data_IF_233212410992
#
_entry.id   IF_233212410992
#
_cell.length_a   1.000
_cell.length_b   1.000
_cell.length_c   1.000
_cell.angle_alpha   90.00
_cell.angle_beta   90.00
_cell.angle_gamma   90.00
#
_symmetry.space_group_name_H-M   'P 1'
#
loop_
_entity.id
_entity.type
_entity.pdbx_description
1 polymer ?
#
# COMPACT_ATOMS: atom_id res chain seq x y z
N UNK A 1 10.33 -2.85 -14.17
CA UNK A 1 8.62 -3.08 -14.24
C UNK A 1 8.10 -2.46 -12.26
N UNK A 2 8.99 -1.74 -12.42
CA UNK A 2 8.69 -0.78 -10.89
C UNK A 2 7.63 0.21 -11.10
N UNK A 3 7.63 1.31 -12.59
CA UNK A 3 7.00 2.03 -12.71
C UNK A 3 5.17 1.36 -12.65
N UNK A 4 4.78 0.18 -13.31
CA UNK A 4 3.38 -0.10 -13.70
C UNK A 4 3.18 -0.99 -12.41
N UNK A 5 3.93 -1.54 -10.94
CA UNK A 5 3.87 -1.76 -9.82
C UNK A 5 3.67 -0.12 -8.91
N UNK A 6 4.03 0.51 -9.07
CA UNK A 6 3.42 1.54 -8.73
C UNK A 6 2.15 2.67 -8.82
N UNK A 7 2.17 2.65 -9.91
CA UNK A 7 0.58 3.02 -10.73
C UNK A 7 -0.50 2.13 -10.05
N UNK A 8 0.14 0.86 -10.11
CA UNK A 8 -1.25 -0.14 -9.56
C UNK A 8 -1.51 -0.37 -8.02
N UNK A 9 -0.56 -0.03 -7.29
CA UNK A 9 -0.51 0.16 -5.89
C UNK A 9 -1.28 1.64 -5.29
N UNK A 10 -0.82 2.69 -6.61
CA UNK A 10 -1.66 4.37 -6.14
C UNK A 10 -2.74 4.03 -7.10
N UNK A 11 -2.91 3.70 -8.00
CA UNK A 11 -4.24 3.62 -8.59
C UNK A 11 -5.28 2.67 -7.51
N UNK A 12 -5.00 1.51 -7.46
CA UNK A 12 -5.76 0.78 -6.77
C UNK A 12 -5.57 1.30 -5.11
N UNK A 13 -4.77 2.03 -4.09
CA UNK A 13 -4.57 2.17 -3.09
C UNK A 13 -5.60 3.44 -3.16
N UNK A 14 -5.44 4.51 -3.76
CA UNK A 14 -6.67 5.67 -4.24
C UNK A 14 -7.93 5.30 -4.01
N UNK A 15 -8.71 4.25 -4.80
CA UNK A 15 -9.79 3.54 -5.43
C UNK A 15 -10.04 3.12 -3.55
N UNK A 16 -9.40 2.20 -3.23
CA UNK A 16 -9.69 1.38 -1.84
C UNK A 16 -9.77 2.72 -0.53
N UNK A 17 -8.62 3.81 -0.92
CA UNK A 17 -8.93 5.06 0.17
C UNK A 17 -10.30 5.54 0.19
N UNK A 18 -11.05 5.32 -1.08
CA UNK A 18 -12.64 6.00 -1.43
C UNK A 18 -13.68 5.25 -0.46
N UNK A 19 -13.36 3.76 -0.66
CA UNK A 19 -14.45 2.83 -0.11
C UNK A 19 -13.51 2.44 1.22
N UNK A 20 -13.91 3.32 2.69
CA UNK A 20 -13.09 2.99 3.79
C UNK A 20 -13.30 0.80 4.46
N UNK A 21 -14.09 0.52 3.94
CA UNK A 21 -14.16 -1.04 4.47
C UNK A 21 -13.51 -2.43 3.43
N UNK A 22 -12.85 -1.45 2.69
CA UNK A 22 -12.35 -2.45 1.42
C UNK A 22 -10.70 -1.67 1.87
N UNK A 23 -10.40 -0.61 1.99
CA UNK A 23 -8.83 -0.22 2.57
C UNK A 23 -7.67 -1.35 3.33
N UNK A 24 -8.47 -1.78 3.83
CA UNK A 24 -7.78 -2.81 4.93
C UNK A 24 -7.58 -3.85 4.10
N UNK A 25 -8.40 -4.48 3.30
CA UNK A 25 -8.59 -6.34 2.67
C UNK A 25 -7.61 -5.52 1.23
N UNK A 26 -7.55 -4.81 0.79
CA UNK A 26 -7.17 -3.95 -0.43
C UNK A 26 -5.12 -3.95 -0.10
N UNK A 27 -5.29 -3.54 1.30
CA UNK A 27 -4.05 -3.03 1.28
C UNK A 27 -3.11 -4.34 1.87
N UNK A 28 -3.55 -5.19 2.38
CA UNK A 28 -3.32 -6.78 2.39
C UNK A 28 -2.86 -7.48 1.46
N UNK A 29 -3.82 -7.14 -0.29
CA UNK A 29 -3.60 -7.58 -1.40
C UNK A 29 -2.62 -6.85 -2.16
N UNK A 30 -2.26 -6.19 -1.32
CA UNK A 30 -1.36 -4.82 -2.11
C UNK A 30 0.24 -5.43 -1.35
N UNK A 31 0.13 -5.85 -0.72
CA UNK A 31 1.42 -6.42 0.43
C UNK A 31 1.57 -5.51 1.38
N UNK A 32 0.72 -5.02 2.07
CA UNK A 32 0.94 -3.47 3.57
C UNK A 32 0.61 -4.81 4.40
N UNK A 33 1.16 -5.03 5.31
CA UNK A 33 0.77 -5.97 6.57
C UNK A 33 0.60 -5.23 7.59
N UNK A 34 0.45 -5.97 9.25
CA UNK A 34 0.87 -5.66 10.14
C UNK A 34 2.43 -5.68 10.40
N UNK A 35 3.52 -6.03 9.73
CA UNK A 35 4.55 -6.05 10.74
C UNK A 35 5.32 -5.29 8.62
N UNK A 36 4.23 -4.40 8.24
CA UNK A 36 4.84 -3.13 7.18
C UNK A 36 4.46 -3.67 5.58
N UNK A 37 5.39 -3.77 4.87
CA UNK A 37 5.65 -3.66 3.40
C UNK A 37 6.50 -4.63 3.32
N UNK A 38 5.92 -6.28 2.91
CA UNK A 38 6.55 -7.37 2.65
C UNK A 38 6.86 -7.43 1.85
N UNK A 39 8.48 -8.21 1.69
CA UNK A 39 9.42 -8.24 0.86
C UNK A 39 8.36 -9.17 -0.27
N UNK A 40 9.16 -8.32 -1.88
CA UNK A 40 8.66 -9.30 -2.56
C UNK A 40 7.14 -9.00 -3.23
N UNK A 41 6.73 -8.06 -2.34
CA UNK A 41 5.40 -7.80 -2.80
C UNK A 41 5.06 -6.42 -3.80
N UNK A 42 3.89 -6.38 -3.97
CA UNK A 42 3.41 -4.77 -5.07
C UNK A 42 4.19 -3.75 -4.18
N UNK A 43 3.49 -3.59 -2.84
CA UNK A 43 3.77 -2.00 -2.01
C UNK A 43 5.67 -2.51 -1.45
N UNK A 44 5.96 -3.54 -2.19
CA UNK A 44 7.43 -3.51 -2.24
C UNK A 44 8.24 -3.24 -3.28
N UNK A 45 7.80 -3.27 -4.19
CA UNK A 45 8.42 -3.09 -5.73
C UNK A 45 7.86 -1.66 -5.99
N UNK A 46 6.70 -1.19 -5.60
CA UNK A 46 6.11 0.45 -5.36
C UNK A 46 7.36 1.35 -4.66
N UNK A 47 7.25 1.14 -3.52
CA UNK A 47 8.76 1.85 -2.68
C UNK A 47 10.04 1.41 -3.37
N UNK A 48 10.31 0.57 -4.30
CA UNK A 48 11.41 0.41 -4.14
C UNK A 48 11.70 1.51 -6.36
N UNK A 49 10.64 1.81 -6.32
CA UNK A 49 10.31 2.94 -7.16
C UNK A 49 10.54 3.97 -7.13
N UNK A 50 9.86 4.69 -5.92
CA UNK A 50 9.65 5.69 -5.68
C UNK A 50 10.58 6.58 -5.04
N UNK A 51 11.48 5.19 -4.30
CA UNK A 51 12.75 5.35 -3.59
C UNK A 51 12.23 6.64 -2.18
N UNK A 52 11.31 7.32 -2.72
CA UNK A 52 11.25 8.55 -1.37
C UNK A 52 9.56 8.43 -1.78
N UNK A 53 8.80 8.02 -0.26
CA UNK A 53 7.56 7.95 0.01
C UNK A 53 7.54 8.94 0.60
N UNK A 54 6.63 10.06 -0.02
CA UNK A 54 6.55 11.61 1.22
C UNK A 54 4.86 11.22 2.04
N UNK A 55 4.86 11.60 3.52
CA UNK A 55 3.78 11.72 4.17
C UNK A 55 2.37 12.49 3.23
N UNK A 56 1.47 11.50 3.36
CA UNK A 56 0.53 11.77 3.13
C UNK A 56 0.19 11.34 1.27
N UNK A 57 0.92 10.65 0.79
CA UNK A 57 1.00 9.82 -0.26
C UNK A 57 -0.14 8.92 -0.02
N UNK A 58 -0.47 8.32 -1.00
CA UNK A 58 -1.10 7.40 -1.12
C UNK A 58 -0.83 5.90 -0.58
N UNK A 59 0.33 5.56 -0.83
CA UNK A 59 1.61 4.60 -0.01
C UNK A 59 1.47 4.38 1.26
N UNK A 60 1.86 6.05 1.85
CA UNK A 60 2.13 6.14 3.46
C UNK A 60 0.25 5.97 4.00
N UNK A 61 -0.72 6.61 3.62
CA UNK A 61 -1.89 6.11 3.27
C UNK A 61 -2.57 4.87 3.94
N UNK A 62 -2.05 3.78 2.73
CA UNK A 62 -2.44 2.66 2.90
C UNK A 62 -1.11 2.08 4.07
N UNK A 63 -0.36 2.39 3.99
CA UNK A 63 0.65 1.87 4.53
C UNK A 63 0.33 2.29 6.74
N UNK A 64 -0.10 3.36 6.64
CA UNK A 64 -0.97 3.95 8.15
C UNK A 64 -2.33 3.10 8.42
N UNK A 65 -2.62 2.89 7.19
CA UNK A 65 -4.44 1.84 7.43
C UNK A 65 -4.19 0.74 7.52
N UNK A 66 -3.11 -0.40 7.32
CA UNK A 66 -2.50 -1.35 7.46
C UNK A 66 -1.81 -1.62 8.71
N UNK A 67 -1.28 -0.49 9.18
CA UNK A 67 -0.96 -0.63 10.62
C UNK A 67 -2.02 -0.59 11.50
N UNK A 68 -3.28 -0.02 11.42
CA UNK A 68 -4.39 0.40 11.93
C UNK A 68 -5.22 -1.09 12.27
N UNK A 69 -5.10 -2.10 11.47
CA UNK A 69 -5.93 -2.98 11.91
C UNK A 69 -4.90 -3.96 12.15
N UNK A 70 -4.85 -3.69 13.25
CA UNK A 70 -4.79 -5.44 13.74
C UNK A 70 -5.28 -6.74 12.92
N UNK A 71 -4.53 -7.20 12.12
CA UNK A 71 -5.03 -8.39 11.29
C UNK A 71 -3.97 -9.45 12.47
N UNK A 72 -5.15 -10.63 13.04
CA UNK A 72 -4.49 -11.40 13.48
C UNK A 72 -3.49 -12.61 12.76
#
# INVERSE_FOLDING_TARGET
MGFFTWAVVTGIGAAALMIPPLTVPIAGYLGFGSAGVGAGTLAAGAQSYVANVAAGTVFAKLQAVAMLSPTP
#
